data_IF_364157411666
#
_entry.id   IF_364157411666
#
_cell.length_a   1.000
_cell.length_b   1.000
_cell.length_c   1.000
_cell.angle_alpha   90.00
_cell.angle_beta   90.00
_cell.angle_gamma   90.00
#
_symmetry.space_group_name_H-M   'P 1'
#
loop_
_entity.id
_entity.type
_entity.pdbx_description
1 polymer ?
#
# COMPACT_ATOMS: atom_id res chain seq x y z
N UNK A 1 10.58 33.42 -5.05
CA UNK A 1 9.69 33.16 -6.54
C UNK A 1 10.41 32.25 -7.58
N UNK A 2 10.31 31.19 -7.08
CA UNK A 2 10.81 30.28 -7.87
C UNK A 2 10.30 29.34 -9.41
N UNK A 3 11.44 29.62 -10.07
CA UNK A 3 11.06 29.77 -11.80
C UNK A 3 10.34 28.44 -11.74
N UNK A 4 8.79 28.58 -12.33
CA UNK A 4 8.15 26.77 -12.66
C UNK A 4 9.14 26.63 -13.93
N UNK A 5 9.91 25.43 -13.15
CA UNK A 5 10.51 24.34 -14.36
C UNK A 5 9.62 23.76 -15.38
N UNK A 6 9.77 24.22 -16.46
CA UNK A 6 8.61 23.57 -17.87
C UNK A 6 9.24 22.01 -18.30
N UNK A 7 8.87 21.38 -17.36
CA UNK A 7 9.70 20.31 -17.91
C UNK A 7 9.52 19.42 -19.43
N UNK A 8 10.04 19.83 -20.25
CA UNK A 8 9.34 19.70 -21.32
C UNK A 8 9.33 18.05 -21.77
N UNK A 9 8.42 17.40 -21.60
CA UNK A 9 8.06 15.91 -21.86
C UNK A 9 8.73 14.94 -22.68
N UNK A 10 8.69 15.72 -23.78
CA UNK A 10 9.55 15.07 -24.77
C UNK A 10 11.46 14.82 -24.40
N UNK A 11 11.69 15.87 -24.21
CA UNK A 11 13.26 15.54 -23.68
C UNK A 11 13.37 14.40 -22.10
N UNK A 12 12.23 14.42 -21.84
CA UNK A 12 12.35 13.60 -20.55
C UNK A 12 12.23 12.36 -21.10
N UNK A 13 11.55 12.03 -22.19
CA UNK A 13 11.59 10.87 -22.14
C UNK A 13 12.73 9.87 -23.17
N UNK A 14 12.73 10.77 -23.77
CA UNK A 14 13.87 10.76 -24.91
C UNK A 14 15.18 10.05 -23.91
N UNK A 15 15.53 11.56 -22.72
CA UNK A 15 16.62 10.84 -21.56
C UNK A 15 16.11 9.50 -21.20
N UNK A 16 14.89 9.53 -20.45
CA UNK A 16 14.51 8.30 -19.46
C UNK A 16 14.74 6.97 -20.56
N UNK A 17 14.40 6.58 -21.60
CA UNK A 17 14.66 5.76 -22.47
C UNK A 17 16.41 5.01 -22.85
N UNK A 18 16.99 6.52 -22.81
CA UNK A 18 18.77 6.06 -22.80
C UNK A 18 19.46 5.95 -21.22
N UNK A 19 18.61 6.30 -20.18
CA UNK A 19 18.96 6.09 -19.05
C UNK A 19 18.45 4.09 -18.92
N UNK A 20 17.77 4.01 -19.78
CA UNK A 20 16.90 2.44 -18.78
C UNK A 20 17.95 1.06 -20.07
N UNK A 21 18.29 2.43 -21.09
CA UNK A 21 19.08 0.89 -21.70
C UNK A 21 20.65 0.61 -21.14
N UNK A 22 21.17 2.28 -20.48
CA UNK A 22 22.03 1.98 -19.82
C UNK A 22 22.21 1.31 -18.07
N UNK A 23 21.13 1.05 -17.92
CA UNK A 23 20.73 0.45 -16.72
C UNK A 23 20.87 -0.88 -16.50
N UNK A 24 22.27 -1.05 -15.44
CA UNK A 24 22.52 -2.53 -15.69
C UNK A 24 21.85 -3.45 -14.75
N UNK A 25 21.32 -2.81 -13.63
CA UNK A 25 20.19 -3.24 -12.57
C UNK A 25 19.18 -2.14 -12.16
N UNK A 26 18.10 -2.90 -12.93
CA UNK A 26 16.80 -2.36 -12.62
C UNK A 26 15.69 -3.05 -11.17
N UNK A 27 15.45 -2.22 -10.12
CA UNK A 27 14.85 -2.78 -9.35
C UNK A 27 13.51 -2.83 -9.80
N UNK A 28 13.11 -4.08 -9.67
CA UNK A 28 11.29 -4.37 -9.62
C UNK A 28 11.02 -5.14 -8.64
N UNK A 29 11.60 -4.75 -7.29
CA UNK A 29 10.98 -5.77 -6.52
C UNK A 29 9.64 -5.40 -5.99
N UNK A 30 8.93 -3.94 -5.87
CA UNK A 30 8.29 -3.86 -5.37
C UNK A 30 6.87 -4.45 -6.46
N UNK A 31 7.04 -4.63 -7.76
CA UNK A 31 6.17 -5.24 -8.81
C UNK A 31 6.25 -6.78 -8.77
N UNK A 32 7.52 -7.60 -8.42
CA UNK A 32 7.32 -8.77 -7.91
C UNK A 32 6.38 -9.02 -6.46
N UNK A 33 6.01 -8.20 -5.45
CA UNK A 33 5.66 -8.03 -4.36
C UNK A 33 3.98 -8.33 -4.44
N UNK A 34 4.00 -7.23 -5.32
CA UNK A 34 2.64 -6.70 -5.74
C UNK A 34 1.91 -7.25 -6.78
N UNK A 35 2.60 -7.32 -7.74
CA UNK A 35 1.88 -8.03 -8.98
C UNK A 35 1.56 -6.59 -9.66
N UNK A 36 1.64 -5.30 -9.21
CA UNK A 36 0.93 -4.12 -9.61
C UNK A 36 2.49 -2.96 -10.08
N UNK A 37 1.86 -2.30 -10.73
CA UNK A 37 2.34 -0.74 -11.58
C UNK A 37 1.62 0.25 -10.61
N UNK A 38 2.22 0.53 -9.24
CA UNK A 38 2.00 1.46 -8.58
C UNK A 38 2.07 3.01 -9.25
N UNK A 39 2.33 3.42 -10.25
CA UNK A 39 2.67 4.53 -11.01
C UNK A 39 1.14 4.91 -11.78
N UNK A 40 1.22 3.71 -12.22
CA UNK A 40 -0.18 3.85 -13.33
C UNK A 40 -1.38 3.11 -12.43
N UNK A 41 -1.69 2.57 -11.14
CA UNK A 41 -2.69 2.03 -10.42
C UNK A 41 -2.95 0.80 -11.34
N UNK A 42 -1.75 0.35 -11.32
CA UNK A 42 -2.95 -1.04 -13.00
C UNK A 42 -2.18 -2.61 -12.99
N UNK A 43 -2.76 -3.59 -12.51
CA UNK A 43 -2.02 -4.94 -12.68
C UNK A 43 -1.10 -4.76 -13.88
N UNK A 44 0.01 -5.77 -13.41
CA UNK A 44 0.87 -6.38 -14.60
C UNK A 44 0.24 -7.32 -15.64
N UNK A 45 0.38 -7.48 -16.56
CA UNK A 45 -0.26 -9.17 -16.96
C UNK A 45 0.66 -9.64 -16.73
N UNK A 46 -0.07 -11.29 -16.33
CA UNK A 46 0.63 -12.34 -16.24
C UNK A 46 1.38 -11.94 -14.57
N UNK A 47 1.57 -11.18 -13.91
CA UNK A 47 2.08 -11.46 -12.47
C UNK A 47 0.44 -11.57 -11.13
N UNK A 48 0.71 -12.45 -10.38
CA UNK A 48 -0.07 -12.72 -9.15
C UNK A 48 -0.28 -11.52 -8.18
N UNK A 49 -1.51 -11.01 -8.15
CA UNK A 49 -1.42 -9.94 -7.00
C UNK A 49 -1.14 -10.34 -5.41
N UNK A 50 -1.32 -11.72 -5.38
CA UNK A 50 -1.21 -12.42 -3.94
C UNK A 50 0.47 -12.90 -4.36
N UNK A 51 1.28 -12.63 -4.28
CA UNK A 51 2.13 -13.14 -4.30
C UNK A 51 3.05 -14.21 -2.61
N UNK A 52 2.43 -13.29 -2.02
CA UNK A 52 2.68 -14.04 -0.59
C UNK A 52 1.76 -13.91 0.17
N UNK A 53 1.27 -15.18 1.55
CA UNK A 53 0.19 -15.18 2.16
C UNK A 53 1.27 -15.42 3.54
N UNK A 54 0.91 -14.86 4.44
CA UNK A 54 1.41 -14.75 5.54
C UNK A 54 0.55 -15.22 7.10
N UNK A 55 1.01 -16.27 7.52
CA UNK A 55 -0.12 -17.15 8.76
C UNK A 55 0.51 -17.10 10.01
N UNK A 56 0.05 -16.65 10.88
CA UNK A 56 0.06 -16.43 12.05
C UNK A 56 -0.56 -16.69 13.12
N UNK A 57 -0.45 -17.47 14.67
CA UNK A 57 -1.24 -17.94 15.63
C UNK A 57 -1.64 -16.49 16.32
N UNK A 58 -2.99 -16.90 16.71
CA UNK A 58 -3.53 -15.84 17.68
C UNK A 58 -3.21 -16.29 18.96
N UNK A 59 -1.99 -15.49 19.48
CA UNK A 59 -1.39 -15.80 21.20
C UNK A 59 -2.25 -14.78 21.92
N UNK A 60 -2.90 -14.00 21.76
CA UNK A 60 -3.83 -13.06 22.91
C UNK A 60 -4.88 -12.42 22.31
N UNK A 61 -6.01 -12.38 23.11
CA UNK A 61 -7.07 -11.47 22.66
C UNK A 61 -7.97 -10.64 23.25
N UNK A 62 -7.72 -9.33 22.83
CA UNK A 62 -8.50 -7.81 23.96
C UNK A 62 -9.54 -8.03 23.18
N UNK A 63 -10.74 -7.16 23.49
CA UNK A 63 -11.89 -6.39 22.98
C UNK A 63 -11.71 -5.17 23.28
N UNK A 64 -12.23 -4.89 22.25
CA UNK A 64 -12.36 -3.15 20.96
C UNK A 64 -13.44 -3.18 21.33
N UNK A 65 -14.27 -2.00 21.78
CA UNK A 65 -15.71 -1.81 21.27
C UNK A 65 -15.86 -1.96 19.80
N UNK A 66 -16.74 -3.23 19.42
CA UNK A 66 -16.88 -3.05 17.81
C UNK A 66 -17.34 -1.69 17.25
N UNK A 67 -18.45 -1.04 17.68
CA UNK A 67 -19.07 0.42 17.60
C UNK A 67 -18.45 2.03 17.79
N UNK A 68 -18.74 2.75 17.01
CA UNK A 68 -18.30 4.12 17.36
C UNK A 68 -19.38 4.39 18.86
N UNK A 69 -18.43 5.13 19.43
CA UNK A 69 -18.84 5.34 20.93
C UNK A 69 -19.82 7.12 20.20
N UNK A 70 -21.27 7.40 20.39
CA UNK A 70 -21.96 8.79 20.06
C UNK A 70 -22.61 8.48 19.08
N UNK A 71 -22.74 9.31 18.45
CA UNK A 71 -23.40 9.83 16.58
C UNK A 71 -23.40 9.29 16.05
N UNK A 72 -23.42 8.24 14.92
CA UNK A 72 -23.16 8.05 13.66
C UNK A 72 -23.61 9.43 12.72
N UNK A 73 -22.47 10.11 12.17
CA UNK A 73 -23.12 10.66 11.20
C UNK A 73 -22.82 10.32 10.01
N UNK A 74 -23.52 10.89 8.62
CA UNK A 74 -23.36 10.68 6.98
C UNK A 74 -22.30 10.38 6.81
N UNK A 75 -21.84 9.60 5.85
CA UNK A 75 -20.53 9.58 5.15
C UNK A 75 -20.48 11.03 4.07
N UNK A 76 -19.55 11.00 3.24
CA UNK A 76 -19.33 11.90 2.14
C UNK A 76 -20.42 12.43 1.10
N UNK A 77 -21.05 11.16 1.10
CA UNK A 77 -22.25 10.68 0.64
C UNK A 77 -23.53 10.70 0.24
N UNK A 78 -24.16 11.06 2.13
CA UNK A 78 -24.75 11.32 2.56
C UNK A 78 -25.64 10.12 3.11
N UNK A 79 -24.79 9.10 2.95
CA UNK A 79 -25.27 7.15 3.79
C UNK A 79 -25.07 7.38 5.19
N UNK A 80 -26.08 6.79 5.79
CA UNK A 80 -25.61 6.82 7.33
C UNK A 80 -24.90 5.40 7.61
N UNK A 81 -23.62 4.71 7.86
CA UNK A 81 -23.19 3.76 7.83
C UNK A 81 -24.11 2.52 9.00
N UNK A 82 -24.10 1.58 8.45
CA UNK A 82 -24.67 0.45 10.37
C UNK A 82 -23.50 -0.53 9.91
N UNK A 83 -22.97 -0.26 11.36
CA UNK A 83 -21.55 -1.25 12.18
C UNK A 83 -22.20 -2.72 12.23
N UNK A 84 -22.03 -3.57 11.90
CA UNK A 84 -22.00 -5.00 11.57
C UNK A 84 -21.34 -5.78 13.32
N UNK A 85 -21.80 -6.33 14.07
CA UNK A 85 -20.48 -7.02 15.30
C UNK A 85 -19.79 -8.13 15.06
N UNK A 86 -18.35 -7.94 14.36
CA UNK A 86 -17.83 -9.26 13.79
C UNK A 86 -17.67 -10.10 15.13
N UNK A 87 -17.59 -11.41 14.00
CA UNK A 87 -17.18 -12.62 14.76
C UNK A 87 -15.59 -12.29 15.75
N UNK A 88 -16.06 -13.07 17.05
CA UNK A 88 -14.48 -12.66 17.76
C UNK A 88 -13.51 -13.74 17.27
N UNK A 89 -12.39 -13.22 17.23
CA UNK A 89 -11.19 -14.30 17.23
C UNK A 89 -11.11 -15.41 17.84
N UNK A 90 -10.16 -16.52 17.91
CA UNK A 90 -10.20 -17.22 19.23
C UNK A 90 -8.71 -17.59 19.46
N UNK A 91 -8.47 -17.86 20.42
CA UNK A 91 -7.19 -17.89 21.13
C UNK A 91 -6.51 -19.40 20.04
N UNK A 92 -5.46 -19.66 19.70
CA UNK A 92 -4.79 -20.35 18.97
C UNK A 92 -5.14 -20.67 17.23
N UNK A 93 -6.66 -19.05 17.35
CA UNK A 93 -6.87 -19.43 15.43
C UNK A 93 -5.68 -18.90 14.84
N UNK A 94 -5.52 -19.35 13.53
CA UNK A 94 -4.85 -19.04 12.35
C UNK A 94 -5.61 -17.50 11.79
N UNK A 95 -4.62 -16.44 11.85
CA UNK A 95 -4.83 -15.31 11.21
C UNK A 95 -4.12 -15.21 9.61
N UNK A 96 -4.54 -14.90 8.68
CA UNK A 96 -3.92 -14.38 6.79
C UNK A 96 -3.48 -13.45 7.01
N UNK A 97 -2.14 -12.63 6.41
CA UNK A 97 -2.66 -11.62 5.85
C UNK A 97 -1.84 -11.68 4.54
N UNK A 98 -1.83 -10.56 4.01
CA UNK A 98 -1.61 -10.36 2.59
C UNK A 98 -0.74 -9.00 2.23
N UNK A 99 0.49 -8.84 1.91
CA UNK A 99 1.41 -7.21 1.88
C UNK A 99 0.77 -6.79 0.28
N UNK A 100 -0.08 -5.74 1.43
CA UNK A 100 -0.41 -4.19 0.48
C UNK A 100 0.46 -3.53 0.23
N UNK A 101 0.40 -2.65 -0.65
CA UNK A 101 1.18 -1.02 -0.33
C UNK A 101 1.54 -0.94 0.54
N UNK A 102 1.10 -0.42 1.70
CA UNK A 102 1.33 0.20 2.71
C UNK A 102 2.12 -0.34 3.67
N UNK A 103 1.80 -1.96 3.61
CA UNK A 103 2.90 -2.94 4.56
C UNK A 103 4.37 -2.90 3.63
N UNK A 104 4.11 -2.89 2.57
CA UNK A 104 5.42 -2.95 1.65
C UNK A 104 5.90 -1.73 2.38
N UNK A 105 5.73 -0.52 2.29
CA UNK A 105 6.20 0.46 2.29
C UNK A 105 6.53 0.61 3.61
N UNK A 106 5.68 0.22 5.07
CA UNK A 106 6.40 0.29 6.04
C UNK A 106 7.68 -0.40 6.57
N UNK A 107 7.55 -1.97 5.90
CA UNK A 107 8.57 -2.61 5.90
C UNK A 107 10.07 -2.45 5.61
N UNK A 108 9.93 -1.69 4.39
CA UNK A 108 11.13 -1.39 3.45
C UNK A 108 11.59 0.23 3.82
N UNK A 109 10.44 0.88 4.80
CA UNK A 109 11.12 2.37 5.42
C UNK A 109 11.69 2.16 6.67
N UNK A 110 13.68 2.13 6.05
CA UNK A 110 13.85 2.02 7.59
C UNK A 110 14.01 3.55 8.35
N UNK A 111 13.92 3.34 9.91
CA UNK A 111 14.10 3.92 10.98
C UNK A 111 15.33 5.37 10.01
N UNK A 112 15.89 5.16 9.54
CA UNK A 112 16.64 5.96 9.17
C UNK A 112 17.01 6.86 8.14
N UNK A 113 15.62 6.97 7.49
CA UNK A 113 14.67 7.81 6.10
C UNK A 113 13.56 8.04 7.28
N UNK A 114 13.79 9.57 7.75
CA UNK A 114 12.84 10.58 8.09
C UNK A 114 11.96 11.42 6.83
N UNK A 115 11.01 11.48 6.33
CA UNK A 115 10.01 12.10 5.86
C UNK A 115 9.88 13.44 6.21
N UNK A 116 11.35 14.38 5.86
CA UNK A 116 10.72 15.79 5.71
C UNK A 116 9.57 16.20 4.69
N UNK A 117 9.05 16.64 5.55
CA UNK A 117 7.60 17.42 4.96
C UNK A 117 8.15 18.98 4.94
N UNK A 118 8.20 19.32 3.66
CA UNK A 118 8.42 20.79 3.46
C UNK A 118 7.36 21.29 3.09
#
# INVERSE_FOLDING_TARGET
>A
MFPRLLIDPGKVREKTVELVRRARNLGIGEAILLGHNTSRMQPIPGLRRVAFVLEAEIVEVRTKPSKPIGLIGADAFGKVPVFEDPERPVLGGIVRFTLDYGATLALTTSDYVGKVYA
#
